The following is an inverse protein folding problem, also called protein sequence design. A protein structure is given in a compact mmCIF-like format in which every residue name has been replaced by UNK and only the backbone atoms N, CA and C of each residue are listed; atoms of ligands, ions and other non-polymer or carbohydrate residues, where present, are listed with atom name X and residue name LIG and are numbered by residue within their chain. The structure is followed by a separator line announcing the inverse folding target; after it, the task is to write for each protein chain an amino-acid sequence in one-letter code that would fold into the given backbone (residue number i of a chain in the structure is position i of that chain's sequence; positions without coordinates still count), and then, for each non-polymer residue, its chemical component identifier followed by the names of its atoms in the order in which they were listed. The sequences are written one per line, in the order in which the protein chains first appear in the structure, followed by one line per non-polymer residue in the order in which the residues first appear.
data_IF_940775961578
#
_entry.id   IF_940775961578
#
_cell.length_a   1.000
_cell.length_b   1.000
_cell.length_c   1.000
_cell.angle_alpha   90.00
_cell.angle_beta   90.00
_cell.angle_gamma   90.00
#
_symmetry.space_group_name_H-M   'P 1'
#
loop_
_entity.id
_entity.type
_entity.pdbx_description
1 polymer ?
#
# COMPACT_ATOMS: atom_id res chain seq x y z
N UNK A 1 -15.67 -29.29 -0.80
CA UNK A 1 -15.49 -27.31 -1.98
C UNK A 1 -14.91 -26.43 -0.96
N UNK A 2 -13.97 -25.91 -1.46
CA UNK A 2 -12.38 -24.85 -1.32
C UNK A 2 -13.61 -23.78 -1.62
N UNK A 3 -13.90 -22.99 -0.69
CA UNK A 3 -14.65 -21.66 -0.58
C UNK A 3 -13.52 -20.81 -1.11
N UNK A 4 -12.85 -20.98 -2.38
CA UNK A 4 -12.07 -19.75 -2.76
C UNK A 4 -12.61 -18.34 -2.54
N UNK A 5 -12.84 -18.11 -0.93
CA UNK A 5 -12.64 -16.52 -0.51
C UNK A 5 -11.69 -15.59 -1.23
N UNK A 6 -11.68 -15.15 -2.74
CA UNK A 6 -10.86 -14.26 -3.36
C UNK A 6 -10.45 -13.33 -2.28
N UNK A 7 -9.63 -13.45 -1.54
CA UNK A 7 -9.28 -12.70 -0.79
C UNK A 7 -9.44 -11.17 -1.65
N UNK A 8 -9.76 -10.33 -0.67
CA UNK A 8 -10.19 -9.07 -1.08
C UNK A 8 -8.87 -8.47 -0.75
N UNK A 9 -7.89 -8.22 -1.57
CA UNK A 9 -6.52 -7.50 -1.39
C UNK A 9 -7.17 -5.75 -0.68
N UNK A 10 -6.94 -6.47 0.80
CA UNK A 10 -7.15 -4.93 1.03
C UNK A 10 -5.72 -4.29 0.92
N UNK A 11 -5.66 -2.99 0.36
CA UNK A 11 -4.32 -1.93 0.40
C UNK A 11 -4.90 -0.70 1.46
N UNK A 12 -3.88 -0.83 2.19
CA UNK A 12 -3.93 0.76 3.57
C UNK A 12 -3.24 1.92 2.82
N UNK A 13 -3.49 2.78 3.17
CA UNK A 13 -2.79 4.14 3.23
C UNK A 13 -1.26 3.72 3.31
N UNK A 14 -0.36 4.43 2.39
CA UNK A 14 1.19 4.16 2.46
C UNK A 14 1.53 2.82 1.82
N UNK A 15 0.70 1.56 1.52
CA UNK A 15 1.14 0.87 0.75
C UNK A 15 1.65 1.10 -0.36
N UNK A 16 2.92 0.56 -0.85
CA UNK A 16 3.46 0.81 -2.70
C UNK A 16 2.86 -0.04 -3.06
N UNK A 17 2.53 0.48 -3.93
CA UNK A 17 2.08 -0.60 -5.06
C UNK A 17 2.70 -0.63 -6.56
N UNK A 18 2.39 -1.38 -7.12
CA UNK A 18 3.13 -1.16 -8.84
C UNK A 18 1.65 -2.04 -9.47
N UNK A 19 2.06 -1.42 -10.91
CA UNK A 19 1.08 -2.05 -12.43
C UNK A 19 2.42 -1.89 -13.07
N UNK A 20 1.95 -2.44 -14.55
CA UNK A 20 2.65 -2.61 -15.64
C UNK A 20 1.78 -1.49 -16.58
N UNK A 21 2.34 -0.62 -17.20
CA UNK A 21 2.60 -0.64 -18.58
C UNK A 21 1.86 -1.08 -19.63
N UNK A 22 1.21 -0.62 -21.13
CA UNK A 22 1.51 -1.00 -21.91
C UNK A 22 2.58 -1.21 -22.82
N UNK A 23 3.40 -1.14 -22.28
CA UNK A 23 5.19 -1.61 -22.71
C UNK A 23 5.64 -2.75 -21.96
N UNK A 24 4.68 -3.40 -20.75
CA UNK A 24 5.22 -4.07 -20.03
C UNK A 24 6.20 -3.54 -19.06
N UNK A 25 6.30 -2.36 -18.76
CA UNK A 25 7.27 -1.85 -17.43
C UNK A 25 6.55 -1.68 -16.59
N UNK A 26 7.13 -1.63 -14.95
CA UNK A 26 6.89 -0.88 -13.84
C UNK A 26 6.31 0.02 -13.20
N UNK A 27 5.43 0.26 -13.44
CA UNK A 27 5.38 1.80 -12.78
C UNK A 27 4.64 1.55 -10.84
N UNK A 28 5.37 2.54 -10.30
CA UNK A 28 5.05 2.34 -9.04
C UNK A 28 4.57 3.27 -8.51
N UNK A 29 3.75 3.18 -7.35
CA UNK A 29 2.78 4.38 -6.89
C UNK A 29 2.56 4.23 -5.17
N UNK A 30 2.00 4.80 -4.25
CA UNK A 30 1.81 5.21 -3.31
C UNK A 30 0.53 4.85 -2.98
N UNK A 31 -0.80 4.41 -2.26
CA UNK A 31 -2.27 4.24 -1.86
C UNK A 31 -1.99 5.30 -1.29
N UNK A 32 -2.90 6.28 -1.29
CA UNK A 32 -3.18 7.45 -0.32
C UNK A 32 -4.51 6.77 0.57
N UNK A 33 -5.18 6.70 0.09
CA UNK A 33 -7.04 6.42 0.51
C UNK A 33 -6.72 5.06 -0.38
N UNK A 34 -8.02 4.70 0.62
CA UNK A 34 -8.80 2.95 0.26
C UNK A 34 -10.25 3.28 0.45
N UNK A 35 -10.95 2.27 0.02
CA UNK A 35 -12.30 2.37 0.54
C UNK A 35 -12.61 1.96 1.86
N UNK A 36 -12.88 2.91 2.82
CA UNK A 36 -13.62 2.49 3.73
C UNK A 36 -15.73 2.63 4.03
N UNK A 37 -15.81 1.63 4.71
CA UNK A 37 -17.26 1.68 4.74
C UNK A 37 -17.98 2.63 5.75
N UNK A 38 -17.60 3.85 6.27
CA UNK A 38 -18.11 4.73 6.66
C UNK A 38 -19.15 5.84 6.19
N UNK A 39 -20.30 5.94 7.14
CA UNK A 39 -21.24 6.65 6.50
C UNK A 39 -21.35 8.23 6.89
N UNK A 40 -19.30 8.77 7.23
CA UNK A 40 -19.79 10.16 7.29
C UNK A 40 -18.26 10.18 6.48
N UNK A 41 -18.09 9.90 5.27
CA UNK A 41 -17.25 10.39 4.18
C UNK A 41 -17.71 11.25 3.22
N UNK A 42 -17.54 12.40 3.02
CA UNK A 42 -17.69 13.24 1.99
C UNK A 42 -18.02 12.39 0.78
N UNK A 43 -19.28 12.65 0.37
CA UNK A 43 -20.26 12.19 -1.22
C UNK A 43 -19.16 12.68 -2.30
N UNK A 44 -18.22 13.21 -2.60
CA UNK A 44 -17.64 14.06 -3.25
C UNK A 44 -16.65 13.40 -3.58
N UNK A 45 -15.71 12.71 -2.63
CA UNK A 45 -14.37 12.17 -2.83
C UNK A 45 -14.76 10.59 -2.03
N UNK A 46 -15.33 10.58 -1.90
CA UNK A 46 -15.84 8.94 -1.34
C UNK A 46 -15.38 7.75 -2.24
N UNK A 47 -14.53 6.61 -1.89
CA UNK A 47 -14.14 5.84 -2.62
C UNK A 47 -15.17 4.65 -2.87
N UNK A 48 -15.40 3.97 -4.41
CA UNK A 48 -16.07 2.76 -4.03
C UNK A 48 -15.45 1.36 -3.40
N UNK A 49 -16.70 0.63 -3.26
CA UNK A 49 -15.80 -0.57 -3.06
C UNK A 49 -15.31 -1.07 -4.18
N UNK A 50 -14.04 -1.87 -3.65
CA UNK A 50 -12.87 -2.31 -4.61
C UNK A 50 -11.90 -1.26 -5.29
N UNK A 51 -12.24 -0.19 -4.49
CA UNK A 51 -11.23 1.49 -5.52
C UNK A 51 -10.30 1.75 -4.52
N UNK A 52 -9.41 2.19 -4.70
CA UNK A 52 -8.32 2.72 -4.24
C UNK A 52 -7.95 4.13 -4.50
N UNK A 53 -7.18 4.96 -3.96
CA UNK A 53 -6.39 6.26 -4.53
C UNK A 53 -5.24 5.99 -4.80
N UNK A 54 -4.23 6.38 -5.44
CA UNK A 54 -2.95 6.32 -6.04
C UNK A 54 -2.25 7.29 -6.39
N UNK A 55 -1.38 7.96 -5.40
CA UNK A 55 -0.10 8.82 -6.78
C UNK A 55 1.21 7.58 -6.67
N UNK A 56 0.97 8.17 -8.75
CA UNK A 56 1.99 6.90 -9.17
C UNK A 56 3.07 7.84 -9.71
N UNK A 57 4.05 7.02 -9.90
CA UNK A 57 5.71 7.95 -9.74
C UNK A 57 5.41 8.73 -11.10
N UNK A 58 4.98 8.19 -12.16
CA UNK A 58 4.96 9.07 -13.35
C UNK A 58 3.55 10.33 -13.66
N UNK A 59 3.19 9.94 -12.85
CA UNK A 59 1.84 11.05 -12.18
C UNK A 59 2.35 12.25 -11.33
N UNK A 60 1.65 13.26 -11.27
CA UNK A 60 1.96 14.47 -10.38
C UNK A 60 0.17 14.14 -9.46
N UNK A 61 -0.60 13.46 -10.06
CA UNK A 61 -2.35 13.34 -9.36
C UNK A 61 -2.35 12.28 -9.04
N UNK A 62 -3.48 12.52 -8.06
CA UNK A 62 -3.71 11.51 -7.25
C UNK A 62 -4.77 10.39 -8.44
N UNK A 63 -5.20 9.27 -8.62
CA UNK A 63 -5.79 8.21 -9.55
C UNK A 63 -6.78 7.24 -8.95
N UNK A 64 -7.79 7.44 -9.04
CA UNK A 64 -8.85 6.32 -8.28
C UNK A 64 -8.57 5.20 -9.08
N UNK A 65 -8.16 3.81 -8.82
CA UNK A 65 -8.03 2.71 -9.03
C UNK A 65 -8.82 1.51 -9.04
N UNK A 66 -9.19 0.71 -9.52
CA UNK A 66 -9.54 -0.92 -9.09
C UNK A 66 -8.67 -1.30 -8.50
N UNK A 67 -8.92 -1.95 -7.16
CA UNK A 67 -7.62 -3.07 -6.39
C UNK A 67 -6.97 -3.99 -7.37
N UNK A 68 -8.20 -4.96 -8.87
CA UNK A 68 -7.95 -6.37 -8.63
C UNK A 68 -6.48 -5.75 -10.38
N UNK A 69 -6.67 -4.19 -10.38
CA UNK A 69 -5.53 -3.95 -11.03
C UNK A 69 -4.26 -3.59 -10.66
N UNK A 70 -4.35 -3.60 -9.81
CA UNK A 70 -2.91 -3.21 -8.37
C UNK A 70 -2.51 -4.28 -7.83
N UNK A 71 -1.34 -4.27 -8.01
CA UNK A 71 -0.09 -5.12 -6.95
C UNK A 71 0.46 -4.93 -5.90
N UNK A 72 0.49 -5.64 -4.85
CA UNK A 72 1.15 -5.09 -3.41
C UNK A 72 2.93 -5.29 -3.46
N UNK A 73 3.54 -4.51 -3.53
CA UNK A 73 4.94 -4.35 -3.68
C UNK A 73 5.69 -4.24 -2.51
N UNK A 74 5.43 -3.27 -1.75
CA UNK A 74 5.71 -3.48 0.15
C UNK A 74 4.84 -2.72 1.02
N UNK A 75 4.31 -3.48 1.98
CA UNK A 75 3.27 -3.07 2.93
C UNK A 75 4.70 -2.40 4.29
N UNK A 76 4.66 -1.03 4.84
CA UNK A 76 5.60 -0.85 5.91
C UNK A 76 4.44 -1.53 6.98
N UNK A 77 5.23 -1.50 8.29
CA UNK A 77 4.17 -1.68 9.29
C UNK A 77 4.88 -0.25 10.23
N UNK A 78 3.50 0.11 10.86
CA UNK A 78 3.51 1.90 11.16
C UNK A 78 3.58 1.64 12.92
N UNK A 79 3.66 2.21 13.93
CA UNK A 79 3.42 2.46 15.27
C UNK A 79 1.88 2.43 15.38
N UNK A 80 1.41 1.11 16.45
CA UNK A 80 0.07 1.31 16.54
C UNK A 80 -0.41 0.08 15.46
N UNK A 81 0.48 -0.75 14.79
CA UNK A 81 -0.35 -1.77 13.58
C UNK A 81 -0.20 -3.09 14.85
N UNK A 82 -1.18 -3.82 15.25
CA UNK A 82 -1.18 -5.20 15.62
C UNK A 82 -0.67 -6.39 14.28
N UNK A 83 0.53 -6.90 15.44
CA UNK A 83 1.61 -7.77 14.74
C UNK A 83 1.48 -8.96 15.06
N UNK A 84 2.15 -9.95 14.55
CA UNK A 84 2.17 -11.14 15.22
C UNK A 84 3.43 -12.22 14.28
N UNK A 85 3.76 -13.29 15.69
CA UNK A 85 5.00 -14.01 14.96
C UNK A 85 3.82 -14.94 13.89
N UNK A 86 4.70 -15.24 12.63
CA UNK A 86 4.02 -16.62 11.92
C UNK A 86 5.13 -17.62 11.98
N UNK A 87 4.27 -18.63 12.44
CA UNK A 87 5.33 -19.97 13.01
C UNK A 87 3.86 -21.22 12.59
N UNK A 88 4.55 -21.74 11.94
CA UNK A 88 3.44 -22.81 10.95
C UNK A 88 2.67 -23.90 12.19
N UNK A 89 1.44 -24.16 12.67
CA UNK A 89 0.83 -24.85 13.27
C UNK A 89 0.98 -24.57 14.69
N UNK A 90 1.31 -23.23 15.32
CA UNK A 90 1.10 -22.28 16.15
C UNK A 90 0.40 -21.01 16.40
N UNK A 91 -0.38 -20.77 17.23
CA UNK A 91 -0.90 -19.70 17.66
C UNK A 91 -0.38 -18.95 18.48
N UNK A 92 0.11 -17.87 17.84
CA UNK A 92 1.31 -17.12 18.91
C UNK A 92 0.67 -16.02 18.81
N UNK A 93 1.19 -15.41 20.43
CA UNK A 93 1.02 -14.11 21.00
C UNK A 93 1.06 -12.65 19.75
N UNK A 94 -0.12 -11.56 19.87
CA UNK A 94 0.24 -10.51 19.34
C UNK A 94 0.37 -9.40 20.21
N UNK A 95 1.19 -8.66 19.38
CA UNK A 95 1.95 -7.56 19.71
C UNK A 95 1.59 -6.75 19.20
N UNK A 96 2.06 -4.73 19.23
CA UNK A 96 1.71 -3.78 18.60
C UNK A 96 3.11 -3.59 18.06
N UNK A 97 3.23 -2.48 16.92
CA UNK A 97 4.56 -1.68 16.78
C UNK A 97 4.49 -0.59 17.72
N UNK A 98 5.94 -0.40 18.35
CA UNK A 98 5.59 0.75 19.11
C UNK A 98 6.45 1.85 18.54
N UNK A 99 7.17 1.32 17.61
CA UNK A 99 8.68 2.16 17.16
C UNK A 99 8.78 1.84 15.64
N UNK A 100 8.86 2.81 14.50
CA UNK A 100 9.67 2.43 13.68
C UNK A 100 10.71 3.64 13.03
N UNK A 101 11.99 2.57 12.29
CA UNK A 101 13.17 3.72 12.01
C UNK A 101 13.06 3.24 10.20
N UNK A 102 12.97 4.57 9.59
CA UNK A 102 13.00 4.33 8.78
C UNK A 102 14.71 5.59 7.46
N UNK A 103 15.23 4.52 7.05
CA UNK A 103 16.83 5.56 7.45
C UNK A 103 16.69 5.60 5.24
N UNK A 104 17.02 6.41 4.74
CA UNK A 104 16.89 6.59 3.29
C UNK A 104 18.27 7.20 3.16
N UNK A 105 19.46 6.37 2.02
CA UNK A 105 20.61 7.38 1.63
C UNK A 105 20.22 7.68 0.00
N UNK A 106 19.98 8.81 -0.55
CA UNK A 106 19.75 9.03 -1.89
C UNK A 106 20.55 9.96 -2.03
N UNK A 107 21.37 9.54 -3.48
CA UNK A 107 22.53 10.05 -4.17
C UNK A 107 21.65 11.23 -5.41
N UNK A 108 22.08 12.11 -5.66
CA UNK A 108 21.71 13.37 -6.60
C UNK A 108 21.87 13.19 -7.89
N UNK A 109 20.46 12.45 -8.79
CA UNK A 109 21.23 12.16 -10.01
C UNK A 109 22.05 13.44 -10.63
N UNK A 110 23.12 13.07 -11.39
CA UNK A 110 24.16 13.99 -12.21
C UNK A 110 25.27 14.38 -11.53
N UNK A 111 25.38 14.03 -10.22
CA UNK A 111 26.45 14.77 -8.93
C UNK A 111 27.23 13.57 -8.27
N UNK A 112 27.93 13.78 -7.58
CA UNK A 112 28.69 12.86 -6.30
C UNK A 112 27.79 13.04 -5.26
N UNK A 113 27.05 14.01 -5.24
CA UNK A 113 26.64 14.15 -3.30
C UNK A 113 25.40 13.14 -3.36
N UNK A 114 25.67 12.85 -1.63
CA UNK A 114 25.19 11.62 -1.19
C UNK A 114 24.20 12.67 -0.25
N UNK A 115 22.95 12.01 0.02
CA UNK A 115 22.22 12.79 1.41
C UNK A 115 22.07 11.31 2.22
N UNK A 116 22.28 11.61 3.47
CA UNK A 116 21.53 10.04 4.57
C UNK A 116 21.06 10.87 5.41
#
# INVERSE_FOLDING_TARGET
MSNNTDKVKEFYSNDIVYRFDKHKRIIFGVVIDSYEASSDVDEYHALQKGQIRVLWSNNSREQVWRQSKVRLMNRSVIPGDIVRRLEKGKETQRGYCKETKQLATVQIVGTDKVIE
#
